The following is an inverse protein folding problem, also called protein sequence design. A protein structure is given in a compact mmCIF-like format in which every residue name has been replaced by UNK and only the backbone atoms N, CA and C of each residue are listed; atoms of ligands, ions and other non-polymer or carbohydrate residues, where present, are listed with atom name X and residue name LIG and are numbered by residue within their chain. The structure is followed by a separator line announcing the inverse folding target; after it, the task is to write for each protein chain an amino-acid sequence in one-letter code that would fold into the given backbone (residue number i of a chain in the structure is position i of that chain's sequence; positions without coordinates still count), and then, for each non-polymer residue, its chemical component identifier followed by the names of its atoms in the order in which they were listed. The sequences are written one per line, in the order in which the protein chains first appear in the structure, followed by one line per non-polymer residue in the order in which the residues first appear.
data_IF_025413994129
#
_entry.id   IF_025413994129
#
_cell.length_a   1.000
_cell.length_b   1.000
_cell.length_c   1.000
_cell.angle_alpha   90.00
_cell.angle_beta   90.00
_cell.angle_gamma   90.00
#
_symmetry.space_group_name_H-M   'P 1'
#
loop_
_entity.id
_entity.type
_entity.pdbx_description
1 polymer ?
#
# COMPACT_ATOMS: atom_id res chain seq x y z
N UNK A 1 18.84 53.55 28.60
CA UNK A 1 18.59 52.03 27.07
C UNK A 1 18.03 50.98 27.70
N UNK A 2 16.74 50.82 27.20
CA UNK A 2 16.18 50.03 27.29
C UNK A 2 15.92 49.18 26.15
N UNK A 3 16.72 47.83 26.42
CA UNK A 3 16.11 46.80 25.89
C UNK A 3 15.19 45.73 26.25
N UNK A 4 14.35 45.99 25.41
CA UNK A 4 13.08 45.17 25.25
C UNK A 4 13.51 43.95 23.89
N UNK A 5 13.75 43.21 24.68
CA UNK A 5 13.87 41.24 24.76
C UNK A 5 12.64 41.10 24.34
N UNK A 6 11.78 41.11 23.06
CA UNK A 6 10.44 40.55 22.73
C UNK A 6 11.06 38.99 22.74
N UNK A 7 10.75 38.52 24.06
CA UNK A 7 10.86 36.39 23.45
C UNK A 7 9.49 36.14 22.59
N UNK A 8 9.51 36.13 21.81
CA UNK A 8 8.53 35.58 20.74
C UNK A 8 8.49 34.03 21.22
N UNK A 9 7.80 33.44 21.77
CA UNK A 9 7.51 32.40 22.01
C UNK A 9 6.88 31.60 20.97
N UNK A 10 8.37 30.81 19.97
CA UNK A 10 8.03 30.22 18.96
C UNK A 10 7.56 28.84 19.44
N UNK A 11 5.96 28.99 19.04
CA UNK A 11 5.23 27.88 19.54
C UNK A 11 5.98 26.29 18.21
N UNK A 12 6.56 25.79 19.18
CA UNK A 12 6.86 24.76 17.94
C UNK A 12 6.23 23.83 16.98
N UNK A 13 6.37 24.59 15.72
CA UNK A 13 5.01 23.37 14.93
C UNK A 13 5.54 22.05 15.14
N UNK A 14 4.61 20.84 15.39
CA UNK A 14 4.67 19.27 15.35
C UNK A 14 5.55 19.02 14.58
N UNK A 15 6.95 18.37 14.42
CA UNK A 15 7.99 18.08 13.20
C UNK A 15 7.35 17.07 12.57
N UNK A 16 6.23 16.27 12.97
CA UNK A 16 5.45 15.33 12.36
C UNK A 16 4.13 15.46 12.08
N UNK A 17 3.53 16.24 11.10
CA UNK A 17 2.14 16.13 10.99
C UNK A 17 1.18 15.38 10.81
N UNK A 18 1.29 14.24 9.96
CA UNK A 18 0.79 13.01 10.08
C UNK A 18 0.71 12.13 11.35
N UNK A 19 1.62 11.87 12.22
CA UNK A 19 1.66 12.02 13.62
C UNK A 19 0.59 12.49 14.93
N UNK A 20 0.08 13.89 14.11
CA UNK A 20 -0.95 14.59 15.38
C UNK A 20 -2.02 14.05 14.68
N UNK A 21 -2.24 13.84 13.22
CA UNK A 21 -3.85 12.59 12.60
C UNK A 21 -3.61 11.67 13.08
N UNK A 22 -2.76 10.65 12.96
CA UNK A 22 -2.68 9.56 14.09
C UNK A 22 -3.08 9.68 15.45
N UNK A 23 -2.96 10.69 16.04
CA UNK A 23 -3.27 10.20 17.44
C UNK A 23 -4.63 11.04 17.50
N UNK A 24 -4.84 12.24 16.98
CA UNK A 24 -6.35 12.59 16.89
C UNK A 24 -7.20 11.24 16.08
N UNK A 25 -7.19 10.41 15.86
CA UNK A 25 -7.57 9.11 15.08
C UNK A 25 -7.27 8.77 16.15
N UNK A 26 -6.64 8.13 17.06
CA UNK A 26 -6.63 6.94 18.03
C UNK A 26 -7.44 7.48 19.54
N UNK A 27 -7.57 8.76 19.29
CA UNK A 27 -8.47 9.05 20.32
C UNK A 27 -9.61 8.49 20.24
N UNK A 28 -10.07 8.18 19.05
CA UNK A 28 -11.53 7.88 19.21
C UNK A 28 -12.37 8.72 19.00
N UNK A 29 -12.24 10.36 18.80
CA UNK A 29 -12.91 11.21 18.39
C UNK A 29 -12.88 11.88 17.07
N UNK A 30 -14.05 11.47 16.24
CA UNK A 30 -14.19 11.59 14.86
C UNK A 30 -13.81 13.38 14.56
N UNK A 31 -14.69 14.06 15.71
CA UNK A 31 -14.20 15.67 15.23
C UNK A 31 -12.63 16.24 15.44
N UNK A 32 -12.05 15.51 16.20
CA UNK A 32 -10.76 15.76 16.45
C UNK A 32 -9.86 15.28 15.58
N UNK A 33 -9.99 13.97 14.93
CA UNK A 33 -9.51 13.22 13.54
C UNK A 33 -9.68 14.76 12.45
N UNK A 34 -11.13 14.77 12.26
CA UNK A 34 -11.43 15.81 11.19
C UNK A 34 -10.82 17.23 11.48
N UNK A 35 -11.11 17.78 12.45
CA UNK A 35 -10.15 19.03 12.76
C UNK A 35 -8.83 19.28 12.71
N UNK A 36 -8.11 17.98 12.27
CA UNK A 36 -6.80 17.67 12.23
C UNK A 36 -6.53 17.49 10.83
N UNK A 37 -7.32 17.03 9.99
CA UNK A 37 -7.38 17.15 8.43
C UNK A 37 -8.04 18.51 7.98
N UNK A 38 -8.68 19.17 8.48
CA UNK A 38 -8.70 20.78 8.11
C UNK A 38 -7.21 20.98 8.12
N UNK A 39 -6.40 20.84 8.99
CA UNK A 39 -5.51 21.65 8.88
C UNK A 39 -4.41 21.27 7.49
N UNK A 40 -4.07 22.58 7.08
CA UNK A 40 -3.31 22.75 5.46
C UNK A 40 -2.12 21.82 5.59
N UNK A 41 -1.22 21.77 6.54
CA UNK A 41 0.01 21.18 7.04
C UNK A 41 -0.18 19.75 6.83
N UNK A 42 -1.55 19.26 7.31
CA UNK A 42 -1.40 17.70 6.98
C UNK A 42 -2.05 17.21 5.96
N UNK A 43 -3.10 17.92 5.16
CA UNK A 43 -3.23 17.91 4.28
C UNK A 43 -2.31 17.80 3.05
N UNK A 44 -1.51 19.02 2.82
CA UNK A 44 -0.42 19.15 1.94
C UNK A 44 0.60 18.03 2.42
N UNK A 45 1.04 16.97 3.66
CA UNK A 45 1.61 15.95 3.27
C UNK A 45 0.84 15.13 3.11
N UNK A 46 -0.20 14.94 3.56
CA UNK A 46 -0.94 13.58 3.24
C UNK A 46 -0.85 13.21 1.38
N UNK A 47 -1.11 14.95 0.64
CA UNK A 47 -0.74 14.65 -0.73
C UNK A 47 0.67 14.28 -1.11
N UNK A 48 1.45 14.80 -0.92
CA UNK A 48 3.00 14.33 -0.77
C UNK A 48 3.44 13.05 -0.07
N UNK A 49 2.48 12.80 0.82
CA UNK A 49 3.22 11.45 1.53
C UNK A 49 2.92 10.36 0.28
N UNK A 50 4.43 10.06 -0.23
CA UNK A 50 4.51 8.60 -1.22
C UNK A 50 4.85 7.52 -0.19
N UNK A 51 4.51 6.19 -0.48
CA UNK A 51 5.04 5.11 0.49
C UNK A 51 6.45 4.98 0.79
N UNK A 52 7.34 6.00 0.26
CA UNK A 52 8.75 6.02 0.89
C UNK A 52 8.63 7.40 1.52
N UNK A 53 8.04 8.07 1.53
CA UNK A 53 8.83 9.54 2.47
C UNK A 53 9.14 9.67 4.03
N UNK A 54 10.32 10.03 4.25
CA UNK A 54 10.52 10.40 5.51
C UNK A 54 11.21 8.94 6.46
N UNK A 55 11.91 8.45 6.20
CA UNK A 55 12.92 7.61 6.68
C UNK A 55 13.47 7.89 7.85
N UNK A 56 12.85 7.82 9.68
CA UNK A 56 13.40 8.40 10.70
C UNK A 56 14.89 7.64 10.44
N UNK A 57 15.70 9.53 10.93
CA UNK A 57 17.21 9.13 11.21
C UNK A 57 17.50 8.36 12.47
N UNK A 58 16.15 8.43 13.08
CA UNK A 58 16.46 7.84 14.72
C UNK A 58 15.74 6.22 14.54
N UNK A 59 16.59 5.51 15.18
CA UNK A 59 15.92 4.09 15.58
C UNK A 59 13.96 4.17 16.42
N UNK A 60 14.26 5.01 16.87
CA UNK A 60 13.34 5.27 18.15
C UNK A 60 11.80 6.29 17.30
N UNK A 61 12.19 6.83 16.53
CA UNK A 61 11.16 7.40 15.85
C UNK A 61 10.07 6.68 15.29
N UNK A 62 8.95 6.77 15.48
CA UNK A 62 8.05 5.80 14.67
C UNK A 62 7.88 6.67 13.72
N UNK A 63 7.88 6.01 12.28
CA UNK A 63 7.21 6.41 11.20
C UNK A 63 6.24 6.82 10.98
N UNK A 64 5.18 8.21 11.21
CA UNK A 64 4.08 8.12 10.42
C UNK A 64 3.69 8.53 9.07
N UNK A 65 2.73 8.20 8.27
CA UNK A 65 2.79 8.17 7.04
C UNK A 65 0.88 7.83 7.21
N UNK A 66 0.54 7.79 5.52
CA UNK A 66 -0.81 7.89 5.27
C UNK A 66 -0.78 6.33 5.59
N UNK A 67 -0.12 5.14 5.65
CA UNK A 67 -0.35 3.76 5.89
C UNK A 67 -0.45 3.56 7.25
N UNK A 68 -0.08 4.20 8.24
CA UNK A 68 -0.23 4.29 9.77
C UNK A 68 -1.22 4.91 10.50
N UNK A 69 -1.91 6.18 9.31
CA UNK A 69 -2.73 6.59 9.93
C UNK A 69 -4.21 6.05 9.17
N UNK A 70 -4.00 5.28 8.44
CA UNK A 70 -5.16 4.85 7.78
C UNK A 70 -5.41 3.26 8.47
N UNK A 71 -4.11 2.65 8.73
CA UNK A 71 -4.24 1.67 9.81
C UNK A 71 -4.90 1.98 11.01
N UNK A 72 -4.91 3.02 11.89
CA UNK A 72 -5.68 3.79 12.83
C UNK A 72 -6.82 3.74 12.51
N UNK A 73 -7.18 4.58 11.55
CA UNK A 73 -8.50 4.89 11.32
C UNK A 73 -9.85 3.40 11.11
N UNK A 74 -8.30 2.19 10.42
CA UNK A 74 -9.59 1.49 9.96
C UNK A 74 -9.84 0.74 11.72
N UNK A 75 -8.69 0.63 12.23
CA UNK A 75 -9.23 0.14 13.63
C UNK A 75 -9.78 0.44 14.87
N UNK A 76 -10.10 1.87 14.40
CA UNK A 76 -11.11 2.52 15.43
C UNK A 76 -12.48 3.05 14.56
N UNK A 77 -12.40 2.16 13.73
CA UNK A 77 -13.76 2.19 12.51
C UNK A 77 -14.40 3.19 12.06
N UNK A 78 -13.44 4.11 11.55
CA UNK A 78 -13.76 5.74 11.07
C UNK A 78 -13.56 5.61 9.42
N UNK A 79 -14.68 4.91 9.09
CA UNK A 79 -14.48 4.94 7.88
C UNK A 79 -14.75 6.50 7.07
N UNK A 80 -15.60 7.50 7.51
CA UNK A 80 -15.57 8.83 6.85
C UNK A 80 -14.20 9.28 6.89
N UNK A 81 -13.16 9.38 8.20
CA UNK A 81 -11.95 9.93 8.26
C UNK A 81 -11.27 9.19 6.72
N UNK A 82 -11.29 8.19 6.69
CA UNK A 82 -10.08 7.17 5.22
C UNK A 82 -10.81 8.02 4.05
N UNK A 83 -12.10 8.23 3.95
CA UNK A 83 -12.70 8.53 2.48
C UNK A 83 -12.81 9.93 2.56
N UNK A 84 -12.22 10.97 3.63
CA UNK A 84 -11.80 12.34 3.70
C UNK A 84 -10.09 11.98 3.15
N UNK A 85 -9.49 11.07 3.40
CA UNK A 85 -8.24 10.56 3.28
C UNK A 85 -8.11 10.41 1.81
N UNK A 86 -8.93 9.70 0.95
CA UNK A 86 -8.89 9.10 0.20
C UNK A 86 -9.18 10.47 -0.68
N UNK A 87 -9.65 11.24 -0.85
CA UNK A 87 -10.44 12.64 -2.12
C UNK A 87 -8.74 13.33 -1.62
N UNK A 88 -7.79 13.25 -0.84
CA UNK A 88 -6.84 14.33 -0.92
C UNK A 88 -5.51 13.10 -1.87
N UNK A 89 -5.30 11.82 -1.30
CA UNK A 89 -4.69 10.77 -1.89
C UNK A 89 -4.86 9.71 -2.17
N UNK A 90 -5.93 9.26 -3.82
CA UNK A 90 -6.62 8.39 -3.83
C UNK A 90 -6.03 7.10 -4.34
N UNK A 91 -4.42 7.04 -4.44
CA UNK A 91 -3.67 6.14 -4.99
C UNK A 91 -3.00 5.18 -3.43
N UNK A 92 -2.39 6.12 -2.47
CA UNK A 92 -1.67 5.44 -1.22
C UNK A 92 -3.00 5.22 -0.29
N UNK A 93 -3.73 6.20 -0.12
CA UNK A 93 -5.14 5.65 0.65
C UNK A 93 -5.44 4.40 0.41
N UNK A 94 -5.95 4.47 -1.12
CA UNK A 94 -6.31 2.89 -1.42
C UNK A 94 -5.62 1.92 -1.22
N UNK A 95 -4.43 1.75 -1.26
CA UNK A 95 -3.35 0.90 -0.92
C UNK A 95 -2.81 0.59 0.46
N UNK A 96 -3.44 1.88 0.91
CA UNK A 96 -3.07 1.60 2.55
C UNK A 96 -4.61 0.92 3.12
N UNK A 97 -5.60 1.40 3.01
CA UNK A 97 -6.80 0.48 3.20
C UNK A 97 -6.93 -0.69 3.00
N UNK A 98 -6.20 -1.46 1.89
CA UNK A 98 -6.01 -2.73 0.79
C UNK A 98 -5.70 -3.54 2.14
N UNK A 99 -4.34 -2.97 2.30
CA UNK A 99 -3.08 -3.54 3.58
C UNK A 99 -3.84 -3.48 4.88
N UNK A 100 -4.25 -2.27 5.30
CA UNK A 100 -5.07 -2.44 6.77
C UNK A 100 -6.21 -3.40 6.84
N UNK A 101 -6.66 -3.84 5.68
CA UNK A 101 -7.77 -4.83 6.26
C UNK A 101 -7.26 -5.90 6.11
N UNK A 102 -6.20 -6.45 5.00
CA UNK A 102 -5.30 -7.41 4.78
C UNK A 102 -4.86 -8.03 6.11
N UNK A 103 -4.18 -7.16 6.84
CA UNK A 103 -3.59 -7.07 8.13
C UNK A 103 -4.17 -7.62 9.32
N UNK A 104 -5.69 -7.14 9.20
CA UNK A 104 -6.64 -7.27 10.46
C UNK A 104 -7.10 -8.22 10.21
N UNK A 105 -7.61 -8.59 8.91
CA UNK A 105 -7.87 -10.30 8.46
C UNK A 105 -6.74 -11.21 9.32
N UNK A 106 -5.77 -11.15 8.37
CA UNK A 106 -4.70 -12.00 9.07
C UNK A 106 -4.38 -12.06 10.46
N UNK A 107 -4.36 -11.47 11.06
CA UNK A 107 -3.94 -10.77 12.61
C UNK A 107 -5.47 -11.91 13.14
N UNK A 108 -6.19 -11.81 12.65
CA UNK A 108 -7.96 -12.47 13.06
C UNK A 108 -7.70 -14.00 13.30
N UNK A 109 -7.17 -14.20 12.01
CA UNK A 109 -6.95 -15.98 11.26
C UNK A 109 -6.03 -16.52 12.42
N UNK A 110 -5.04 -15.85 12.74
CA UNK A 110 -3.92 -16.50 13.66
C UNK A 110 -4.18 -16.47 15.28
N UNK A 111 -5.54 -15.42 15.43
CA UNK A 111 -5.96 -15.68 16.74
C UNK A 111 -7.48 -16.62 17.09
N UNK A 112 -7.02 -17.78 17.41
CA UNK A 112 -8.23 -18.46 16.94
C UNK A 112 -8.87 -18.43 18.63
N UNK A 113 -9.28 -17.33 19.03
CA UNK A 113 -10.47 -17.13 19.86
C UNK A 113 -11.56 -17.64 19.43
N UNK A 114 -12.24 -18.61 20.54
CA UNK A 114 -13.41 -18.99 20.31
C UNK A 114 -14.23 -17.80 20.64
N UNK A 115 -15.98 -17.42 19.53
CA UNK A 115 -16.85 -16.56 19.50
C UNK A 115 -15.97 -15.83 18.62
N UNK A 116 -16.26 -15.72 17.12
CA UNK A 116 -15.74 -14.75 15.91
C UNK A 116 -17.00 -13.99 15.87
N UNK A 117 -16.92 -13.17 16.40
CA UNK A 117 -18.14 -11.53 16.06
C UNK A 117 -17.21 -11.44 14.53
N UNK A 118 -18.42 -11.35 13.95
CA UNK A 118 -17.86 -10.84 12.25
C UNK A 118 -16.99 -9.55 12.48
N UNK A 119 -16.03 -9.41 12.07
CA UNK A 119 -15.55 -8.06 12.23
C UNK A 119 -16.47 -7.26 11.22
N UNK A 120 -16.75 -6.45 11.71
CA UNK A 120 -17.76 -5.82 10.68
C UNK A 120 -16.95 -4.70 10.03
N UNK A 121 -16.53 -4.50 9.14
CA UNK A 121 -15.83 -3.48 8.28
C UNK A 121 -16.72 -2.66 7.29
N UNK A 122 -16.59 -1.68 7.42
CA UNK A 122 -17.55 -0.81 6.68
C UNK A 122 -17.58 -0.99 5.39
N UNK A 123 -18.67 -1.41 4.33
CA UNK A 123 -18.51 -1.62 3.37
C UNK A 123 -17.73 -0.64 2.31
N UNK A 124 -17.93 0.49 2.38
CA UNK A 124 -16.88 1.41 1.86
C UNK A 124 -15.36 1.59 1.82
N UNK A 125 -14.95 0.67 2.80
CA UNK A 125 -13.72 0.38 3.27
C UNK A 125 -13.50 -0.95 2.05
N UNK A 126 -13.83 -1.53 2.36
CA UNK A 126 -14.32 -3.26 1.31
C UNK A 126 -14.14 -2.70 -0.21
N UNK A 127 -14.91 -2.19 -0.73
CA UNK A 127 -15.21 -2.00 -1.73
C UNK A 127 -13.87 -1.17 -2.50
N UNK A 128 -13.33 0.02 -1.34
CA UNK A 128 -12.03 0.54 -1.88
C UNK A 128 -10.54 -0.47 -2.20
N UNK A 129 -10.76 -1.08 -0.85
CA UNK A 129 -9.76 -2.18 -0.80
C UNK A 129 -9.59 -3.22 -1.93
N UNK A 130 -11.48 -3.87 -2.42
CA UNK A 130 -11.41 -4.38 -3.77
C UNK A 130 -10.97 -4.19 -4.92
N UNK A 131 -11.10 -2.66 -4.99
CA UNK A 131 -10.54 -1.96 -6.63
C UNK A 131 -9.49 -1.35 -6.62
N UNK A 132 -8.18 -1.54 -5.33
CA UNK A 132 -7.20 -1.74 -5.42
C UNK A 132 -6.57 -3.18 -5.91
N UNK A 133 -7.71 -4.32 -5.72
CA UNK A 133 -7.40 -5.55 -6.24
C UNK A 133 -7.27 -5.72 -7.75
N UNK A 134 -8.20 -4.92 -7.46
CA UNK A 134 -8.48 -5.15 -8.89
C UNK A 134 -7.88 -4.70 -9.82
N UNK A 135 -7.49 -3.18 -9.73
CA UNK A 135 -6.35 -2.36 -10.30
C UNK A 135 -4.69 -2.73 -10.65
N UNK A 136 -4.44 -3.80 -9.29
CA UNK A 136 -2.99 -4.51 -9.41
C UNK A 136 -3.12 -6.17 -9.85
N UNK A 137 -4.41 -7.20 -10.76
CA UNK A 137 -4.53 -7.51 -11.32
C UNK A 137 -4.51 -7.53 -12.70
N UNK A 138 -5.31 -6.28 -13.18
CA UNK A 138 -5.12 -5.72 -13.88
C UNK A 138 -3.96 -5.28 -14.38
N UNK A 139 -3.20 -4.44 -14.01
CA UNK A 139 -2.01 -4.14 -14.35
C UNK A 139 -1.17 -5.51 -14.41
N UNK A 140 -1.01 -6.25 -14.46
CA UNK A 140 0.08 -7.39 -14.31
C UNK A 140 -0.81 -8.35 -15.66
N UNK A 141 -2.41 -8.64 -15.32
CA UNK A 141 -3.09 -9.74 -16.41
C UNK A 141 -3.11 -9.23 -17.96
N UNK A 142 -3.64 -7.67 -17.46
CA UNK A 142 -4.70 -6.87 -18.30
C UNK A 142 -4.16 -7.08 -19.91
N UNK A 143 -2.78 -7.08 -19.79
CA UNK A 143 -2.17 -6.86 -21.40
C UNK A 143 -2.64 -8.05 -22.02
N UNK A 144 -2.22 -9.68 -21.18
CA UNK A 144 -2.28 -11.03 -20.83
C UNK A 144 -3.93 -11.05 -21.96
N UNK A 145 -4.88 -10.40 -21.17
CA UNK A 145 -6.30 -10.92 -21.54
C UNK A 145 -6.48 -10.31 -22.74
N UNK A 146 -5.90 -9.03 -22.70
CA UNK A 146 -6.39 -7.74 -24.52
C UNK A 146 -5.60 -8.62 -25.22
N UNK A 147 -4.14 -9.17 -25.55
CA UNK A 147 -4.16 -10.10 -26.54
C UNK A 147 -4.39 -10.97 -26.48
N UNK A 148 -4.81 -12.25 -26.06
CA UNK A 148 -5.97 -13.59 -25.58
C UNK A 148 -7.22 -13.44 -26.32
N UNK A 149 -7.65 -12.01 -26.09
CA UNK A 149 -9.26 -11.62 -26.96
C UNK A 149 -8.72 -10.87 -27.96
N UNK A 150 -8.07 -10.71 -28.63
CA UNK A 150 -7.88 -9.53 -29.72
C UNK A 150 -8.66 -9.68 -30.54
N UNK A 151 -9.51 -11.01 -31.13
CA UNK A 151 -10.15 -11.38 -32.11
C UNK A 151 -11.33 -10.89 -32.19
N UNK A 152 -11.66 -10.36 -30.40
CA UNK A 152 -13.06 -9.91 -30.16
C UNK A 152 -13.60 -8.95 -30.07
N UNK A 153 -12.03 -8.32 -29.87
CA UNK A 153 -11.75 -6.48 -29.34
C UNK A 153 -11.49 -5.97 -31.12
N UNK A 154 -11.14 -6.72 -32.02
CA UNK A 154 -10.72 -6.12 -33.23
C UNK A 154 -12.28 -6.74 -34.19
N UNK A 155 -13.31 -7.14 -33.32
CA UNK A 155 -14.73 -7.16 -34.09
C UNK A 155 -15.09 -6.21 -33.85
N UNK A 156 -15.49 -5.99 -32.34
CA UNK A 156 -15.66 -3.97 -31.96
C UNK A 156 -15.56 -3.17 -32.86
N UNK A 157 -14.19 -3.37 -32.50
CA UNK A 157 -13.68 -1.73 -33.28
C UNK A 157 -13.96 -1.97 -34.55
N UNK A 158 -14.00 -3.23 -35.83
CA UNK A 158 -14.40 -2.77 -36.65
C UNK A 158 -15.94 -2.46 -36.71
N UNK A 159 -16.75 -2.99 -35.53
CA UNK A 159 -18.46 -2.69 -35.44
C UNK A 159 -18.43 -0.67 -35.47
N UNK A 160 -17.63 -0.46 -34.36
CA UNK A 160 -17.57 1.03 -34.26
C UNK A 160 -16.68 1.80 -35.20
N UNK A 161 -16.05 1.14 -35.96
CA UNK A 161 -15.79 2.21 -37.47
C UNK A 161 -16.56 2.14 -38.03
N UNK A 162 -17.00 1.09 -38.49
CA UNK A 162 -18.49 1.13 -39.87
C UNK A 162 -19.49 2.24 -38.74
N UNK A 163 -19.51 2.20 -37.71
CA UNK A 163 -20.28 3.52 -37.07
C UNK A 163 -19.95 4.88 -36.78
N UNK A 164 -18.52 5.10 -37.12
CA UNK A 164 -18.08 6.45 -37.61
C UNK A 164 -17.46 6.90 -36.56
N UNK A 165 -17.23 6.04 -35.44
CA UNK A 165 -17.01 6.13 -34.15
C UNK A 165 -15.69 6.42 -33.61
N UNK A 166 -14.84 5.66 -34.58
CA UNK A 166 -12.96 5.74 -34.17
C UNK A 166 -12.18 5.26 -35.26
N UNK A 167 -11.06 6.17 -35.21
CA UNK A 167 -9.78 5.65 -36.26
C UNK A 167 -9.54 4.43 -35.54
N UNK A 168 -9.21 3.36 -36.93
CA UNK A 168 -8.46 2.11 -36.42
C UNK A 168 -6.87 2.23 -36.44
N UNK A 169 -6.45 2.41 -35.16
CA UNK A 169 -5.14 2.85 -34.94
C UNK A 169 -4.55 2.02 -34.09
N UNK A 170 -4.86 0.14 -34.45
CA UNK A 170 -4.14 -0.93 -33.33
C UNK A 170 -4.08 -2.08 -34.72
N UNK A 171 -2.88 -2.58 -35.10
CA UNK A 171 -2.22 -3.67 -35.45
C UNK A 171 -2.69 -4.74 -35.35
N UNK A 172 -4.04 -5.28 -35.25
CA UNK A 172 -4.36 -6.53 -34.74
C UNK A 172 -3.94 -7.63 -35.40
N UNK A 173 -3.05 -7.78 -36.23
CA UNK A 173 -2.42 -8.85 -37.44
C UNK A 173 -1.18 -9.29 -36.19
N UNK A 174 -0.51 -8.59 -36.08
CA UNK A 174 0.80 -8.33 -34.83
C UNK A 174 0.31 -9.47 -33.65
N UNK A 175 -1.28 -8.96 -33.22
CA UNK A 175 -1.27 -8.99 -31.87
C UNK A 175 -2.36 -11.21 -31.61
N UNK A 176 -2.77 -11.04 -33.19
CA UNK A 176 -3.23 -11.92 -33.25
C UNK A 176 -2.09 -13.52 -33.68
N UNK A 177 -1.28 -12.80 -34.12
CA UNK A 177 0.09 -13.66 -34.62
C UNK A 177 1.00 -14.01 -32.92
N UNK A 178 0.56 -13.38 -31.75
CA UNK A 178 1.36 -13.24 -30.60
C UNK A 178 1.05 -14.52 -29.65
N UNK A 179 2.28 -15.38 -29.53
CA UNK A 179 1.57 -17.25 -28.87
C UNK A 179 0.86 -16.91 -28.07
N UNK A 180 0.62 -15.98 -27.26
CA UNK A 180 -0.59 -16.23 -26.18
C UNK A 180 -1.96 -16.10 -26.72
N UNK A 181 -2.27 -15.71 -27.99
CA UNK A 181 -3.42 -16.02 -28.44
C UNK A 181 -4.25 -17.29 -28.98
N UNK A 182 -2.67 -18.59 -29.37
CA UNK A 182 -2.71 -19.81 -29.72
C UNK A 182 -2.70 -20.64 -28.26
N UNK A 183 -2.27 -20.26 -27.53
CA UNK A 183 -2.42 -21.05 -26.11
C UNK A 183 -3.77 -22.05 -25.41
N UNK A 184 -3.59 -23.06 -24.94
CA UNK A 184 -4.57 -24.04 -24.35
C UNK A 184 -5.31 -22.88 -23.65
N UNK A 185 -6.66 -23.40 -23.26
CA UNK A 185 -7.01 -22.13 -22.20
C UNK A 185 -6.16 -22.86 -20.36
N UNK A 186 -6.32 -23.99 -20.53
CA UNK A 186 -5.29 -24.88 -19.06
C UNK A 186 -3.67 -23.53 -19.42
N UNK A 187 -3.32 -24.00 -20.17
CA UNK A 187 -2.09 -23.20 -20.44
C UNK A 187 -1.56 -21.91 -20.24
N UNK A 188 -2.87 -21.10 -20.44
CA UNK A 188 -3.33 -20.03 -20.52
C UNK A 188 -3.49 -19.59 -18.83
N UNK A 189 -4.04 -20.57 -18.33
CA UNK A 189 -4.86 -20.16 -16.63
C UNK A 189 -3.23 -20.51 -16.09
N UNK A 190 -2.81 -21.28 -16.34
CA UNK A 190 -1.34 -21.57 -15.71
C UNK A 190 -0.72 -20.19 -15.58
N UNK A 191 0.03 -19.97 -16.79
CA UNK A 191 0.64 -18.09 -16.91
C UNK A 191 -0.45 -17.24 -15.83
N UNK A 192 -1.48 -17.43 -15.78
CA UNK A 192 -1.99 -15.69 -15.05
C UNK A 192 -1.79 -16.60 -13.79
N UNK A 193 -2.21 -17.37 -13.37
CA UNK A 193 -2.05 -18.33 -11.64
C UNK A 193 -0.24 -17.83 -11.34
N UNK A 194 0.98 -17.74 -12.13
CA UNK A 194 2.05 -17.24 -11.75
C UNK A 194 2.05 -15.59 -11.58
N UNK A 195 1.15 -15.05 -12.78
CA UNK A 195 1.56 -13.57 -13.16
C UNK A 195 0.58 -12.90 -11.74
N UNK A 196 -0.46 -13.45 -11.20
CA UNK A 196 -1.60 -13.04 -10.44
C UNK A 196 -0.85 -13.35 -9.21
N UNK A 197 0.03 -12.31 -8.60
CA UNK A 197 0.81 -12.77 -6.93
C UNK A 197 -0.33 -13.24 -6.18
N UNK A 198 -0.52 -14.13 -5.43
CA UNK A 198 -1.39 -14.04 -4.02
C UNK A 198 -1.05 -12.94 -3.20
N UNK A 199 -2.35 -12.58 -2.69
CA UNK A 199 -2.38 -11.38 -1.52
C UNK A 199 -1.35 -11.47 -0.54
N UNK A 200 -1.05 -12.51 -0.13
CA UNK A 200 0.08 -12.89 0.87
C UNK A 200 1.79 -12.56 0.05
N UNK A 201 1.78 -12.50 -0.67
CA UNK A 201 3.64 -12.06 -1.17
C UNK A 201 3.07 -10.26 -0.99
N UNK A 202 2.18 -10.20 -1.92
CA UNK A 202 1.96 -8.82 -1.81
C UNK A 202 2.40 -7.79 -0.74
N UNK A 203 1.30 -8.49 0.25
CA UNK A 203 1.22 -7.88 1.46
C UNK A 203 2.48 -8.13 2.24
N UNK A 204 3.47 -9.08 1.89
CA UNK A 204 5.03 -9.07 2.17
C UNK A 204 6.33 -7.85 1.94
N UNK A 205 5.34 -7.79 0.36
CA UNK A 205 6.27 -6.82 -0.18
C UNK A 205 5.72 -5.52 0.11
N UNK A 206 4.93 -5.11 0.34
CA UNK A 206 4.55 -4.12 0.95
C UNK A 206 4.83 -3.43 2.31
N UNK A 207 4.54 -4.58 3.37
CA UNK A 207 5.45 -4.34 4.17
C UNK A 207 6.53 -4.33 4.80
N UNK A 208 7.48 -4.77 3.68
CA UNK A 208 8.94 -4.10 3.20
C UNK A 208 9.13 -2.54 2.99
N UNK A 209 8.01 -2.54 1.89
CA UNK A 209 8.43 -1.29 1.86
C UNK A 209 7.78 0.30 3.04
N UNK A 210 6.98 -0.20 3.31
CA UNK A 210 6.69 0.79 4.63
C UNK A 210 7.41 0.48 5.53
N UNK A 211 7.50 -1.07 6.14
CA UNK A 211 8.59 -0.47 7.21
C UNK A 211 9.97 -0.82 7.31
N UNK A 212 10.47 -1.41 6.34
CA UNK A 212 11.88 -1.27 5.86
C UNK A 212 13.22 -0.06 6.55
N UNK A 213 14.59 -0.47 7.56
CA UNK A 213 15.37 0.97 7.48
C UNK A 213 16.10 0.47 7.00
N UNK A 214 17.26 1.15 6.85
CA UNK A 214 18.74 0.98 6.79
C UNK A 214 18.71 0.45 8.19
N UNK A 215 19.85 -0.89 8.16
CA UNK A 215 19.92 -1.22 9.27
C UNK A 215 21.65 -0.95 9.64
N UNK A 216 21.88 -0.03 10.55
CA UNK A 216 23.09 0.21 11.39
C UNK A 216 24.27 -0.53 11.26
N UNK A 217 23.88 -2.22 11.89
CA UNK A 217 24.73 -2.96 11.88
C UNK A 217 25.27 -3.55 10.56
N UNK A 218 24.28 -3.26 9.51
CA UNK A 218 24.49 -4.16 8.00
C UNK A 218 24.35 -3.38 6.73
N UNK A 219 24.58 -1.75 6.80
CA UNK A 219 24.20 -1.07 6.13
C UNK A 219 22.72 -1.35 5.03
N UNK A 220 22.04 -2.25 5.13
CA UNK A 220 20.82 -3.31 4.37
C UNK A 220 20.00 -2.86 5.03
N UNK A 221 19.13 -2.56 3.95
CA UNK A 221 17.63 -2.35 4.41
C UNK A 221 16.45 -3.50 5.26
N UNK A 222 16.33 -3.43 6.64
CA UNK A 222 15.52 -4.58 6.79
C UNK A 222 14.61 -3.69 7.48
N UNK A 223 13.39 -4.93 8.09
CA UNK A 223 12.59 -4.81 9.09
C UNK A 223 13.17 -4.26 10.21
N UNK A 224 12.80 -3.53 10.91
CA UNK A 224 13.71 -3.29 12.88
C UNK A 224 13.00 -4.65 13.27
N UNK A 225 14.19 -5.14 13.86
CA UNK A 225 14.20 -6.52 14.74
C UNK A 225 13.96 -8.04 13.78
N UNK A 226 14.15 -7.72 12.66
CA UNK A 226 14.38 -9.30 11.48
C UNK A 226 15.40 -8.56 10.76
N UNK A 227 16.69 -8.04 11.15
CA UNK A 227 17.98 -8.00 10.06
C UNK A 227 18.27 -9.28 10.38
N UNK A 228 18.94 -10.13 9.50
CA UNK A 228 19.23 -11.36 9.70
C UNK A 228 21.34 -11.33 9.58
N UNK A 229 21.69 -10.04 9.96
CA UNK A 229 22.96 -10.24 10.12
C UNK A 229 23.72 -10.21 10.91
N UNK A 230 22.75 -10.24 12.15
CA UNK A 230 23.38 -11.25 14.34
C UNK A 230 23.19 -11.96 13.76
N UNK A 231 22.68 -13.29 12.72
CA UNK A 231 22.31 -14.46 12.87
C UNK A 231 23.22 -14.86 11.84
N UNK A 232 23.98 -14.63 10.62
CA UNK A 232 25.48 -14.35 9.36
C UNK A 232 26.38 -14.06 10.37
N UNK A 233 26.58 -13.17 11.22
CA UNK A 233 27.70 -13.01 12.89
C UNK A 233 27.94 -13.72 13.51
N UNK A 234 26.76 -14.03 13.90
CA UNK A 234 26.84 -15.52 14.74
C UNK A 234 27.54 -16.32 14.38
N UNK A 235 26.86 -16.89 13.04
CA UNK A 235 27.79 -17.73 12.39
C UNK A 235 29.30 -18.09 11.55
N UNK A 236 29.09 -16.97 11.51
CA UNK A 236 30.69 -16.30 11.43
C UNK A 236 31.73 -16.56 12.59
N UNK A 237 31.34 -16.10 13.64
CA UNK A 237 31.79 -17.04 15.02
C UNK A 237 32.17 -17.65 15.33
N UNK A 238 31.35 -18.97 14.57
CA UNK A 238 30.89 -20.36 14.76
C UNK A 238 31.41 -20.53 13.89
N UNK A 239 32.65 -20.16 13.52
CA UNK A 239 33.88 -20.97 12.53
C UNK A 239 34.04 -22.29 12.68
N UNK A 240 34.52 -23.03 11.95
CA UNK A 240 34.77 -24.69 12.00
C UNK A 240 35.52 -24.91 13.18
N UNK A 241 35.05 -25.21 13.87
CA UNK A 241 36.02 -25.65 15.60
C UNK A 241 36.81 -27.31 14.54
N UNK A 242 38.19 -26.66 14.34
CA UNK A 242 39.43 -27.43 14.26
C UNK A 242 38.88 -28.56 14.72
N UNK A 243 38.52 -29.57 14.06
CA UNK A 243 38.50 -30.86 14.59
C UNK A 243 40.43 -31.47 14.76
N UNK A 244 40.57 -31.26 15.60
CA UNK A 244 41.78 -31.58 16.29
C UNK A 244 42.41 -32.86 15.33
#
# INVERSE_FOLDING_TARGET
MRFHFSVTVQHDAPEFPLGMLQTAIESQDECNAWNALANQRIRSELVCSTTTHKVPSGSQQQKCNVFTCVEAAVHCNMPRIVLAMYQLSPADVRLATWYALYNLKSKHKTKRSSVVYPLQIASELANLARSQRKIWLWERVGPLLLVRNCDILARKDRGSAMLGQTKSCRDWEALAAHPITRLPDLAFGLILSFVALPEAKEARILRFLIEARLCQKCSRLCIPGKCKAKRLRRMERRGPKARS
#
